data_IF_434592504259
#
_entry.id   IF_434592504259
#
_cell.length_a   1.000
_cell.length_b   1.000
_cell.length_c   1.000
_cell.angle_alpha   90.00
_cell.angle_beta   90.00
_cell.angle_gamma   90.00
#
_symmetry.space_group_name_H-M   'P 1'
#
loop_
_entity.id
_entity.type
_entity.pdbx_description
1 polymer ?
#
# COMPACT_ATOMS: atom_id res chain seq x y z
N UNK A 1 -68.71 48.63 48.18
CA UNK A 1 -67.05 48.31 48.61
C UNK A 1 -67.02 46.96 47.75
N UNK A 2 -66.17 47.03 46.58
CA UNK A 2 -66.49 45.95 45.69
C UNK A 2 -65.09 45.72 45.17
N UNK A 3 -64.36 44.35 45.73
CA UNK A 3 -63.54 44.29 45.56
C UNK A 3 -63.04 43.07 44.23
N UNK A 4 -62.13 44.23 43.28
CA UNK A 4 -61.80 43.51 42.07
C UNK A 4 -60.59 42.55 42.26
N UNK A 5 -60.70 41.35 41.74
CA UNK A 5 -59.87 39.90 41.79
C UNK A 5 -59.34 40.37 40.09
N UNK A 6 -57.74 40.52 40.14
CA UNK A 6 -57.19 40.46 38.91
C UNK A 6 -56.24 39.17 38.92
N UNK A 7 -56.88 38.30 38.07
CA UNK A 7 -56.14 37.25 37.81
C UNK A 7 -55.08 37.35 36.95
N UNK A 8 -54.13 37.06 37.20
CA UNK A 8 -52.66 36.97 36.24
C UNK A 8 -52.69 36.08 35.97
N UNK A 9 -52.66 35.51 34.70
CA UNK A 9 -52.23 34.39 33.63
C UNK A 9 -50.82 34.61 33.54
N UNK A 10 -50.02 33.39 33.92
CA UNK A 10 -48.36 33.38 34.06
C UNK A 10 -48.39 32.01 32.59
N UNK A 11 -47.92 32.70 31.09
CA UNK A 11 -47.88 32.00 30.27
C UNK A 11 -46.81 31.62 30.36
N UNK A 12 -46.72 30.29 30.64
CA UNK A 12 -44.89 29.70 30.44
C UNK A 12 -44.30 29.00 28.95
N UNK A 13 -44.10 29.85 28.31
CA UNK A 13 -43.41 29.90 27.15
C UNK A 13 -42.24 28.98 27.25
N UNK A 14 -42.56 27.36 26.93
CA UNK A 14 -41.69 25.80 26.95
C UNK A 14 -41.26 26.05 25.79
N UNK A 15 -39.49 27.19 25.73
CA UNK A 15 -38.49 26.97 24.30
C UNK A 15 -38.48 25.41 24.15
N UNK A 16 -38.55 24.83 23.44
CA UNK A 16 -38.22 23.26 22.73
C UNK A 16 -36.81 23.91 22.07
N UNK A 17 -35.88 23.33 22.99
CA UNK A 17 -34.35 23.61 22.29
C UNK A 17 -34.24 22.07 22.29
N UNK A 18 -34.41 22.06 20.18
CA UNK A 18 -33.83 21.22 19.95
C UNK A 18 -32.41 20.59 19.71
N UNK A 19 -31.63 19.98 20.03
CA UNK A 19 -30.10 19.83 20.08
C UNK A 19 -29.84 19.45 18.45
N UNK A 20 -29.39 21.01 18.24
CA UNK A 20 -28.35 21.57 17.26
C UNK A 20 -27.03 20.26 17.09
N UNK A 21 -27.49 19.50 16.54
CA UNK A 21 -26.54 18.05 16.04
C UNK A 21 -25.30 18.83 15.41
N UNK A 22 -24.23 19.23 15.77
CA UNK A 22 -22.96 19.49 15.56
C UNK A 22 -22.37 18.21 14.93
N UNK A 23 -22.44 18.05 13.51
CA UNK A 23 -22.06 17.21 12.47
C UNK A 23 -20.53 17.41 12.81
N UNK A 24 -20.05 16.90 13.30
CA UNK A 24 -18.21 16.29 13.63
C UNK A 24 -18.14 15.91 12.33
N UNK A 25 -18.03 16.91 11.21
CA UNK A 25 -17.10 16.96 9.85
C UNK A 25 -16.12 15.90 10.24
N UNK A 26 -15.89 14.18 9.49
CA UNK A 26 -15.29 13.44 9.72
C UNK A 26 -13.82 14.04 8.80
N UNK A 27 -12.92 13.75 9.66
CA UNK A 27 -11.55 14.37 9.11
C UNK A 27 -11.35 13.42 8.36
N UNK A 28 -10.44 13.97 6.81
CA UNK A 28 -10.28 13.00 6.06
C UNK A 28 -8.92 11.99 6.87
N UNK A 29 -9.30 10.32 6.27
CA UNK A 29 -8.31 9.47 6.64
C UNK A 29 -6.56 10.09 6.78
N UNK A 30 -5.87 9.84 7.15
CA UNK A 30 -4.38 9.83 7.31
C UNK A 30 -4.22 9.63 5.73
N UNK A 31 -3.19 10.56 5.44
CA UNK A 31 -2.02 10.17 4.12
C UNK A 31 -1.27 8.96 4.62
N UNK A 32 -0.69 8.61 3.50
CA UNK A 32 0.81 7.81 3.81
C UNK A 32 1.98 8.65 4.14
N UNK A 33 3.08 8.15 5.10
CA UNK A 33 4.20 8.36 5.27
C UNK A 33 5.00 8.14 3.81
N UNK A 34 5.34 8.87 3.44
CA UNK A 34 6.63 8.95 2.54
C UNK A 34 8.17 8.91 3.07
N UNK A 35 8.80 7.80 3.57
CA UNK A 35 9.88 7.27 4.14
C UNK A 35 11.33 7.90 3.10
N UNK A 36 11.13 6.89 2.27
CA UNK A 36 12.31 7.53 1.68
C UNK A 36 11.67 7.71 0.03
N UNK A 37 12.06 9.33 -0.36
CA UNK A 37 11.86 9.70 -2.33
C UNK A 37 13.63 9.93 -2.82
N UNK A 38 13.63 8.90 -3.82
CA UNK A 38 15.11 9.28 -4.52
C UNK A 38 14.69 9.03 -5.56
N UNK A 39 15.43 10.28 -6.31
CA UNK A 39 15.84 10.94 -7.85
C UNK A 39 16.80 10.33 -8.56
N UNK A 40 16.82 9.79 -9.60
CA UNK A 40 17.60 9.57 -10.36
C UNK A 40 17.81 9.97 -11.91
N UNK A 41 18.50 10.58 -12.43
CA UNK A 41 18.42 11.29 -13.86
C UNK A 41 18.62 9.96 -14.80
N UNK A 42 17.63 10.14 -15.96
CA UNK A 42 18.07 9.30 -17.45
C UNK A 42 17.83 10.01 -18.49
N UNK A 43 19.30 10.96 -19.06
CA UNK A 43 19.38 11.92 -19.86
C UNK A 43 18.91 11.39 -21.28
N UNK A 44 19.49 10.17 -21.21
CA UNK A 44 19.76 9.27 -22.88
C UNK A 44 19.48 7.92 -22.44
N UNK A 45 18.13 7.88 -22.41
CA UNK A 45 17.04 7.07 -21.94
C UNK A 45 17.63 5.27 -23.65
N UNK A 46 17.62 4.24 -23.47
CA UNK A 46 17.62 3.16 -24.78
C UNK A 46 16.43 3.53 -25.41
N UNK A 47 16.26 3.21 -26.15
CA UNK A 47 15.11 3.49 -27.46
C UNK A 47 14.43 2.21 -26.68
N UNK A 48 14.31 1.03 -26.70
CA UNK A 48 13.43 -0.16 -26.44
C UNK A 48 13.98 -0.73 -25.10
N UNK A 49 13.54 -0.44 -24.03
CA UNK A 49 13.48 -1.30 -22.96
C UNK A 49 12.83 -1.64 -22.03
N UNK A 50 12.92 -2.55 -21.08
CA UNK A 50 11.98 -3.27 -19.53
C UNK A 50 12.31 -2.57 -18.63
N UNK A 51 10.88 -2.07 -17.82
CA UNK A 51 11.83 -2.01 -16.19
C UNK A 51 11.73 -3.41 -15.39
N UNK A 52 12.66 -3.90 -14.52
CA UNK A 52 12.59 -4.69 -13.71
C UNK A 52 12.67 -4.33 -12.07
N UNK A 53 11.65 -4.01 -11.54
CA UNK A 53 11.51 -3.75 -10.19
C UNK A 53 11.79 -5.21 -9.24
N UNK A 54 12.71 -4.97 -8.31
CA UNK A 54 12.96 -5.81 -7.55
C UNK A 54 13.45 -5.06 -5.90
N UNK A 55 12.60 -6.28 -4.33
CA UNK A 55 13.37 -5.88 -3.37
C UNK A 55 13.83 -7.09 -2.92
N UNK A 56 15.12 -6.76 -2.71
CA UNK A 56 16.15 -7.87 -2.14
C UNK A 56 16.58 -7.71 -0.79
N UNK A 57 16.99 -8.80 -0.27
CA UNK A 57 17.00 -8.99 1.11
C UNK A 57 18.65 -9.56 0.89
N UNK A 58 19.92 -8.94 1.92
CA UNK A 58 21.11 -8.94 1.99
C UNK A 58 20.84 -9.75 3.72
N UNK A 59 21.16 -11.27 3.71
CA UNK A 59 21.23 -11.64 5.33
C UNK A 59 22.83 -11.10 5.91
N UNK A 60 22.95 -11.07 6.76
CA UNK A 60 24.44 -10.93 7.24
C UNK A 60 25.65 -11.55 6.79
N UNK A 61 26.55 -10.86 5.86
CA UNK A 61 27.86 -11.73 5.38
C UNK A 61 27.61 -12.25 3.88
N UNK A 62 25.85 -12.01 3.49
CA UNK A 62 25.82 -12.69 1.80
C UNK A 62 26.34 -11.54 1.46
N UNK A 63 26.50 -11.95 -0.12
CA UNK A 63 27.27 -11.23 -1.27
C UNK A 63 27.04 -11.89 -2.35
N UNK A 64 26.32 -11.16 -4.03
CA UNK A 64 26.70 -11.29 -4.91
C UNK A 64 28.08 -11.79 -5.03
N UNK A 65 27.75 -13.02 -6.72
CA UNK A 65 29.11 -12.99 -6.82
C UNK A 65 29.95 -11.79 -7.81
N UNK A 66 31.08 -11.72 -8.41
CA UNK A 66 30.94 -10.89 -9.02
C UNK A 66 30.09 -10.96 -10.45
N UNK A 67 29.16 -9.48 -11.01
CA UNK A 67 28.53 -9.44 -11.84
C UNK A 67 28.65 -8.39 -13.10
N UNK A 68 27.89 -8.34 -13.89
CA UNK A 68 27.84 -7.34 -14.59
C UNK A 68 26.29 -7.67 -14.86
N UNK A 69 25.53 -6.36 -15.50
CA UNK A 69 24.17 -5.97 -16.25
C UNK A 69 24.53 -5.42 -17.29
N UNK A 70 23.19 -6.31 -18.21
CA UNK A 70 22.77 -5.04 -19.57
C UNK A 70 22.35 -4.19 -19.89
N UNK A 71 21.84 -3.79 -18.37
CA UNK A 71 20.91 -2.36 -18.81
C UNK A 71 21.77 -1.45 -16.88
N UNK A 72 20.86 -0.37 -16.61
CA UNK A 72 21.49 0.02 -15.67
C UNK A 72 20.29 0.17 -14.57
N UNK A 73 21.12 0.41 -13.13
CA UNK A 73 20.73 -0.60 -12.09
C UNK A 73 20.75 0.62 -11.25
N UNK A 74 19.10 0.84 -10.26
CA UNK A 74 19.43 2.23 -9.93
C UNK A 74 18.58 1.51 -8.47
N UNK A 75 19.36 1.75 -7.14
CA UNK A 75 19.12 1.14 -5.75
C UNK A 75 19.07 2.01 -4.88
N UNK A 76 18.24 1.78 -3.65
CA UNK A 76 17.83 2.96 -2.93
C UNK A 76 17.62 1.54 -1.79
N UNK A 77 18.34 1.70 -0.67
CA UNK A 77 18.63 1.17 0.61
C UNK A 77 17.25 1.84 1.21
N UNK A 78 16.50 0.39 2.01
CA UNK A 78 15.51 0.59 2.77
C UNK A 78 15.39 0.59 4.16
N UNK A 79 16.41 -0.39 4.21
CA UNK A 79 17.38 -1.00 5.67
C UNK A 79 18.13 -1.16 5.83
N UNK A 80 18.86 -1.68 6.92
CA UNK A 80 20.48 -1.60 7.11
C UNK A 80 21.41 -0.98 6.22
N UNK A 81 22.84 -1.91 6.18
CA UNK A 81 23.59 -1.23 5.42
C UNK A 81 23.67 -2.44 4.19
N UNK A 82 24.08 -1.63 3.05
CA UNK A 82 24.47 -2.50 2.06
C UNK A 82 25.84 -1.91 1.53
N UNK A 83 26.29 -2.76 1.30
CA UNK A 83 28.29 -2.62 0.82
C UNK A 83 28.28 -3.42 -0.90
N UNK A 84 29.05 -2.22 -1.79
CA UNK A 84 29.17 -2.46 -3.05
C UNK A 84 30.32 -2.17 -3.31
N UNK A 85 31.12 -2.94 -3.99
CA UNK A 85 32.43 -3.39 -4.49
C UNK A 85 32.74 -3.27 -5.80
N UNK A 86 33.26 -2.34 -5.84
CA UNK A 86 33.62 -1.93 -7.90
C UNK A 86 34.61 -1.39 -7.94
N UNK A 87 34.66 -0.52 -9.27
CA UNK A 87 35.87 -0.32 -10.10
C UNK A 87 36.14 0.85 -8.85
N UNK A 88 35.54 1.47 -8.19
CA UNK A 88 35.88 2.78 -7.23
C UNK A 88 36.17 1.78 -5.95
N UNK A 89 36.40 0.87 -5.49
CA UNK A 89 36.91 0.39 -4.37
C UNK A 89 35.30 0.53 -3.29
N UNK A 90 35.58 -0.37 -2.55
CA UNK A 90 34.66 -0.66 -1.65
C UNK A 90 33.93 0.75 -1.13
N UNK A 91 32.32 1.13 -1.21
CA UNK A 91 31.24 1.61 -0.56
C UNK A 91 30.27 0.96 0.19
N UNK A 92 29.67 1.95 1.17
CA UNK A 92 28.70 1.71 2.08
C UNK A 92 27.84 2.76 2.26
N UNK A 93 25.95 1.80 1.99
CA UNK A 93 25.03 2.91 1.96
C UNK A 93 24.00 2.59 3.28
N UNK A 94 23.87 3.52 3.79
CA UNK A 94 22.56 3.43 4.36
C UNK A 94 20.88 3.51 4.07
N UNK A 95 20.14 3.65 5.24
CA UNK A 95 18.77 3.59 4.90
C UNK A 95 18.73 5.39 4.02
N UNK A 96 18.05 4.96 3.15
CA UNK A 96 17.71 6.16 2.04
C UNK A 96 18.92 6.69 1.05
N UNK A 97 19.92 5.87 1.31
CA UNK A 97 21.19 6.08 0.26
C UNK A 97 20.84 5.16 -1.06
N UNK A 98 21.58 6.02 -1.84
CA UNK A 98 21.32 5.12 -3.40
C UNK A 98 22.62 4.88 -4.04
N UNK A 99 23.08 3.94 -4.64
CA UNK A 99 23.97 3.95 -5.72
C UNK A 99 23.38 3.59 -6.89
N UNK A 100 23.88 3.37 -8.35
CA UNK A 100 23.95 3.32 -9.78
C UNK A 100 24.72 2.43 -9.64
N UNK A 101 24.29 1.08 -10.42
CA UNK A 101 24.88 -0.22 -11.15
C UNK A 101 24.93 0.17 -12.85
N UNK A 102 25.92 0.74 -13.16
CA UNK A 102 25.92 0.97 -14.95
C UNK A 102 26.36 -0.41 -15.72
N UNK A 103 26.13 -0.55 -17.07
CA UNK A 103 26.20 -1.46 -18.01
C UNK A 103 27.41 -1.95 -18.07
N UNK A 104 27.84 -3.07 -17.91
CA UNK A 104 29.17 -3.77 -17.98
C UNK A 104 30.36 -3.46 -16.93
N UNK A 105 29.85 -2.99 -15.99
CA UNK A 105 30.86 -2.76 -15.04
C UNK A 105 30.35 -4.08 -13.65
N UNK A 106 31.68 -4.35 -13.48
CA UNK A 106 31.47 -5.79 -12.52
C UNK A 106 31.48 -5.25 -11.20
N UNK A 107 30.57 -5.41 -10.74
CA UNK A 107 30.59 -5.29 -9.19
C UNK A 107 30.48 -6.47 -7.99
N UNK A 108 30.07 -6.18 -7.01
CA UNK A 108 29.82 -7.34 -6.25
C UNK A 108 28.80 -6.49 -5.19
N UNK A 109 27.98 -6.74 -4.80
CA UNK A 109 27.28 -5.88 -3.78
C UNK A 109 26.60 -7.13 -2.27
N UNK A 110 26.77 -6.58 -1.35
CA UNK A 110 26.40 -7.18 -0.24
C UNK A 110 26.12 -6.64 1.12
N UNK A 111 26.07 -7.38 1.89
CA UNK A 111 26.11 -6.79 3.33
C UNK A 111 26.97 -7.53 4.53
N UNK A 112 28.12 -6.07 4.68
CA UNK A 112 28.98 -6.16 5.60
C UNK A 112 28.68 -6.32 7.33
N UNK A 113 26.80 -6.13 7.43
CA UNK A 113 26.58 -5.18 8.77
C UNK A 113 26.20 -6.78 9.47
N UNK A 114 26.07 -6.52 10.69
CA UNK A 114 25.22 -7.44 11.82
C UNK A 114 24.12 -7.71 11.49
N UNK A 115 23.21 -7.00 11.00
CA UNK A 115 21.60 -6.54 10.75
C UNK A 115 21.60 -6.90 9.27
N UNK A 116 20.38 -7.64 9.05
CA UNK A 116 19.93 -7.34 7.39
C UNK A 116 19.39 -6.27 6.86
N UNK A 117 19.87 -6.18 4.99
CA UNK A 117 19.97 -4.92 4.74
C UNK A 117 19.35 -5.70 3.90
N UNK A 118 18.13 -4.57 3.09
CA UNK A 118 16.56 -4.82 2.34
C UNK A 118 17.28 -3.63 1.75
N UNK A 119 16.92 -3.93 0.29
CA UNK A 119 16.73 -2.77 -0.66
C UNK A 119 15.63 -2.75 -1.91
N UNK A 120 15.70 -1.99 -2.53
CA UNK A 120 14.89 -1.19 -3.96
C UNK A 120 15.73 -1.22 -4.98
N UNK A 121 15.52 -1.88 -5.62
CA UNK A 121 16.50 -2.08 -7.41
C UNK A 121 15.10 -1.64 -7.94
N UNK A 122 15.57 -1.10 -9.37
CA UNK A 122 15.42 -0.73 -10.69
C UNK A 122 15.89 -0.93 -11.72
N UNK A 123 16.13 -1.74 -12.65
CA UNK A 123 16.84 -1.81 -13.34
C UNK A 123 16.02 -1.16 -14.88
N UNK A 124 16.38 -0.63 -15.96
CA UNK A 124 16.60 -0.09 -17.18
C UNK A 124 17.18 -0.84 -18.06
N UNK A 125 16.41 -1.75 -18.60
CA UNK A 125 17.38 -3.36 -19.37
C UNK A 125 16.58 -2.94 -21.08
N UNK A 126 17.22 -2.52 -21.60
CA UNK A 126 17.26 -2.59 -22.91
C UNK A 126 17.03 -4.21 -23.76
N UNK A 127 15.73 -4.11 -24.28
CA UNK A 127 15.18 -4.89 -24.47
C UNK A 127 15.93 -6.41 -24.92
N UNK A 128 15.86 -7.45 -24.45
CA UNK A 128 16.65 -8.47 -25.09
C UNK A 128 18.47 -8.87 -24.15
N UNK A 129 18.14 -7.59 -23.69
CA UNK A 129 19.50 -7.86 -22.48
C UNK A 129 19.42 -8.64 -21.56
N UNK A 130 20.46 -9.58 -20.71
CA UNK A 130 20.57 -10.04 -19.77
C UNK A 130 20.59 -8.88 -18.56
N UNK A 131 19.63 -9.26 -17.98
CA UNK A 131 19.78 -8.42 -16.08
C UNK A 131 20.99 -8.48 -15.96
N UNK A 132 21.54 -9.92 -15.37
CA UNK A 132 22.54 -10.36 -14.52
C UNK A 132 23.83 -10.81 -15.43
N UNK A 133 25.04 -11.00 -15.41
CA UNK A 133 25.49 -12.35 -16.14
C UNK A 133 26.99 -11.96 -14.85
N UNK A 134 27.11 -13.18 -14.43
CA UNK A 134 27.48 -13.57 -13.38
C UNK A 134 29.30 -13.89 -13.73
N UNK A 135 30.15 -13.36 -13.49
CA UNK A 135 31.42 -13.45 -13.92
C UNK A 135 32.14 -14.21 -13.33
N UNK A 136 32.01 -15.48 -13.89
CA UNK A 136 33.74 -16.59 -13.13
C UNK A 136 35.02 -15.95 -12.55
N UNK A 137 34.86 -15.81 -11.45
CA UNK A 137 36.19 -15.89 -10.80
C UNK A 137 36.36 -16.69 -9.97
N UNK A 138 37.50 -17.66 -10.65
CA UNK A 138 37.97 -18.73 -9.27
C UNK A 138 37.54 -20.11 -8.84
N UNK A 139 37.99 -21.12 -7.67
CA UNK A 139 37.12 -22.41 -7.61
C UNK A 139 36.40 -21.87 -5.95
N UNK A 140 36.00 -20.52 -5.71
CA UNK A 140 35.32 -20.89 -4.46
C UNK A 140 34.57 -20.42 -4.56
N UNK A 141 33.40 -21.01 -3.82
CA UNK A 141 32.13 -21.01 -3.73
C UNK A 141 31.21 -19.81 -3.68
N UNK A 142 30.80 -18.72 -4.14
CA UNK A 142 30.23 -17.95 -3.95
C UNK A 142 29.54 -18.01 -2.60
N UNK A 143 29.55 -16.70 -1.85
CA UNK A 143 29.13 -16.95 -0.20
C UNK A 143 27.09 -16.73 -0.72
N UNK A 144 26.62 -17.11 0.38
CA UNK A 144 25.00 -16.77 0.38
C UNK A 144 24.65 -15.26 -0.52
N UNK A 145 24.17 -15.35 -2.12
CA UNK A 145 23.61 -14.14 -2.49
C UNK A 145 22.37 -13.13 -1.79
N UNK A 146 21.90 -12.45 -2.50
CA UNK A 146 20.73 -11.90 -2.15
C UNK A 146 19.65 -12.67 -2.10
N UNK A 147 18.56 -12.63 -1.77
CA UNK A 147 17.10 -13.40 -1.98
C UNK A 147 16.51 -12.17 -1.80
N UNK A 148 15.93 -12.74 -3.68
CA UNK A 148 14.79 -12.04 -4.07
C UNK A 148 13.55 -12.21 -3.28
N UNK A 149 12.86 -10.84 -2.70
CA UNK A 149 11.88 -11.22 -1.99
C UNK A 149 10.66 -10.52 -3.10
N UNK A 150 10.70 -9.84 -4.23
CA UNK A 150 10.07 -9.43 -5.16
C UNK A 150 11.00 -8.86 -6.35
N UNK A 151 10.15 -9.51 -7.56
CA UNK A 151 10.55 -9.23 -8.55
C UNK A 151 9.51 -8.86 -9.76
N UNK A 152 9.32 -7.84 -10.03
CA UNK A 152 8.10 -7.45 -10.79
C UNK A 152 9.01 -6.95 -12.39
N UNK A 153 8.74 -7.39 -13.80
CA UNK A 153 9.13 -6.66 -15.00
C UNK A 153 7.72 -6.21 -15.96
N UNK A 154 7.96 -5.04 -16.20
CA UNK A 154 6.90 -4.14 -16.82
C UNK A 154 7.32 -3.69 -18.54
N UNK A 155 6.65 -4.16 -19.37
CA UNK A 155 6.33 -3.53 -20.71
C UNK A 155 5.77 -2.48 -20.46
N UNK A 156 6.34 -0.66 -20.81
CA UNK A 156 5.92 0.29 -20.22
C UNK A 156 5.85 1.01 -21.54
N UNK A 157 5.09 1.91 -21.21
CA UNK A 157 4.86 3.24 -22.25
C UNK A 157 6.05 4.24 -22.04
N UNK A 158 7.06 3.99 -23.19
CA UNK A 158 8.31 4.46 -22.93
C UNK A 158 7.78 6.25 -22.36
N UNK A 159 8.65 6.84 -21.71
CA UNK A 159 8.93 8.31 -21.65
C UNK A 159 9.42 8.54 -23.07
N UNK A 160 9.22 9.76 -23.55
CA UNK A 160 9.43 10.16 -25.10
C UNK A 160 10.82 11.02 -24.53
N UNK A 161 12.28 11.14 -25.01
CA UNK A 161 13.00 12.06 -24.24
C UNK A 161 13.49 11.68 -22.96
N UNK A 162 14.57 12.63 -22.08
CA UNK A 162 14.79 12.35 -21.01
C UNK A 162 13.46 12.15 -20.10
N UNK A 163 13.81 11.38 -19.02
CA UNK A 163 12.66 11.62 -17.95
C UNK A 163 14.12 10.71 -16.63
N UNK A 164 12.91 10.73 -14.88
CA UNK A 164 14.23 10.61 -14.29
C UNK A 164 13.32 9.04 -13.34
N UNK A 165 14.10 8.45 -12.87
CA UNK A 165 13.73 7.22 -12.10
C UNK A 165 13.35 7.81 -10.64
N UNK A 166 12.09 7.56 -9.96
CA UNK A 166 11.89 8.28 -8.24
C UNK A 166 11.68 6.57 -7.84
N UNK A 167 12.24 6.34 -6.99
CA UNK A 167 11.81 5.38 -5.98
C UNK A 167 11.28 6.43 -4.40
N UNK A 168 10.01 5.36 -4.23
CA UNK A 168 9.36 5.94 -3.17
C UNK A 168 9.43 4.46 -2.55
N UNK A 169 9.61 4.63 -0.94
CA UNK A 169 8.96 3.44 0.12
C UNK A 169 7.91 4.55 0.92
N UNK A 170 6.72 3.72 1.52
CA UNK A 170 5.64 4.20 1.50
C UNK A 170 5.34 3.35 2.93
N UNK A 171 4.86 4.62 4.09
CA UNK A 171 4.11 3.35 5.00
C UNK A 171 2.31 4.34 5.02
N UNK A 172 1.53 3.24 5.11
CA UNK A 172 0.15 3.69 5.48
C UNK A 172 -0.09 2.94 6.74
N UNK A 173 -0.52 3.73 7.64
CA UNK A 173 -0.90 3.49 8.55
C UNK A 173 -2.21 3.05 8.90
N UNK A 174 -2.77 2.22 9.86
CA UNK A 174 -4.47 1.67 9.60
C UNK A 174 -5.16 2.66 9.24
N UNK A 175 -6.05 2.58 8.24
CA UNK A 175 -7.41 3.22 7.68
C UNK A 175 -6.70 4.25 6.78
N UNK A 176 -4.97 4.49 6.66
CA UNK A 176 -4.38 5.53 5.73
C UNK A 176 -4.86 5.02 4.48
N UNK A 177 -5.08 6.77 3.84
CA UNK A 177 -5.61 6.38 2.40
C UNK A 177 -4.91 7.91 1.62
N UNK A 178 -4.56 7.66 0.01
CA UNK A 178 -4.11 8.87 -0.74
C UNK A 178 -5.44 9.53 -0.93
N UNK A 179 -5.45 11.03 -0.93
CA UNK A 179 -6.71 11.43 -1.68
C UNK A 179 -6.36 11.11 -3.29
N UNK A 180 -7.87 11.71 -3.57
CA UNK A 180 -8.00 11.05 -5.35
C UNK A 180 -6.58 12.24 -5.65
N UNK A 181 -5.66 11.41 -6.55
CA UNK A 181 -4.91 11.92 -7.46
C UNK A 181 -4.65 11.53 -8.81
N UNK A 182 -3.50 11.67 -9.51
CA UNK A 182 -2.79 11.14 -10.38
C UNK A 182 -1.30 11.39 -10.76
N UNK A 183 -0.72 10.92 -11.68
CA UNK A 183 1.13 11.05 -11.70
C UNK A 183 1.05 11.52 -13.40
N UNK A 184 2.32 12.31 -13.04
CA UNK A 184 2.46 13.00 -14.40
C UNK A 184 3.82 11.64 -15.15
N UNK A 185 3.62 10.32 -14.35
CA UNK A 185 5.14 9.75 -14.73
C UNK A 185 4.05 7.97 -14.74
N UNK A 186 3.98 7.26 -15.10
CA UNK A 186 3.79 5.58 -15.21
C UNK A 186 4.46 5.39 -13.70
N UNK A 187 3.84 4.79 -13.31
CA UNK A 187 4.39 3.82 -11.71
C UNK A 187 4.20 2.50 -11.93
N UNK A 188 5.02 1.88 -11.22
CA UNK A 188 4.63 0.49 -10.46
C UNK A 188 4.93 0.16 -9.21
N UNK A 189 3.54 -0.14 -8.43
CA UNK A 189 4.10 -0.26 -7.11
C UNK A 189 3.19 -1.93 -6.57
N UNK A 190 5.01 -1.97 -5.83
CA UNK A 190 4.68 -3.57 -4.77
C UNK A 190 4.52 -3.10 -3.84
N UNK A 191 3.34 -3.84 -3.24
CA UNK A 191 3.16 -4.05 -1.63
C UNK A 191 4.05 -5.23 -0.93
N UNK A 192 4.92 -4.64 -0.25
CA UNK A 192 6.07 -5.75 0.44
C UNK A 192 5.32 -6.01 1.49
N UNK A 193 4.72 -5.39 2.64
CA UNK A 193 3.76 -5.88 3.23
C UNK A 193 2.48 -5.21 3.55
N UNK A 194 1.22 -6.09 4.27
CA UNK A 194 0.16 -5.75 4.61
C UNK A 194 -0.39 -6.15 3.33
N UNK A 195 -1.67 -5.22 3.34
CA UNK A 195 -2.75 -5.04 2.25
C UNK A 195 -3.57 -4.13 1.55
N UNK A 196 -2.96 -3.99 0.56
CA UNK A 196 -3.86 -2.68 -0.36
C UNK A 196 -4.74 -2.51 -1.02
N UNK A 197 -5.32 -1.56 -0.75
CA UNK A 197 -7.60 -1.33 -1.99
C UNK A 197 -6.68 -0.46 -2.78
N UNK A 198 -7.08 -0.40 -4.24
CA UNK A 198 -6.54 0.61 -4.90
C UNK A 198 -7.29 0.56 -5.86
N UNK A 199 -8.40 1.54 -5.85
CA UNK A 199 -9.39 2.22 -6.54
C UNK A 199 -9.08 3.26 -7.67
N UNK A 200 -9.27 2.73 -8.99
CA UNK A 200 -8.89 3.13 -10.58
C UNK A 200 -9.95 2.62 -11.25
N UNK A 201 -10.09 4.12 -12.14
CA UNK A 201 -11.75 3.55 -13.09
C UNK A 201 -13.15 2.82 -12.63
N UNK A 202 -13.19 3.29 -10.99
CA UNK A 202 -14.78 2.81 -10.74
C UNK A 202 -14.18 1.11 -10.41
N UNK A 203 -13.28 0.59 -10.39
CA UNK A 203 -12.88 -0.85 -9.75
C UNK A 203 -11.71 -0.35 -8.90
N UNK A 204 -12.55 -1.66 -7.46
CA UNK A 204 -11.45 -1.64 -7.05
C UNK A 204 -10.77 -2.95 -6.66
N UNK A 205 -9.34 -3.39 -6.56
CA UNK A 205 -8.74 -3.93 -6.21
C UNK A 205 -7.60 -3.96 -4.55
N UNK A 206 -7.66 -5.86 -4.16
CA UNK A 206 -6.99 -5.59 -3.16
C UNK A 206 -5.82 -6.04 -3.52
N UNK A 207 -4.97 -6.39 -2.90
CA UNK A 207 -3.32 -6.35 -3.45
C UNK A 207 -2.65 -6.87 -1.89
N UNK A 208 -1.65 -8.01 -2.09
CA UNK A 208 -1.16 -8.69 -0.86
C UNK A 208 0.28 -8.23 -0.99
N UNK A 209 1.07 -8.87 0.03
CA UNK A 209 2.36 -8.85 -0.36
C UNK A 209 2.84 -9.25 -1.34
N UNK A 210 3.73 -9.07 -2.08
CA UNK A 210 4.21 -9.42 -3.46
C UNK A 210 3.61 -9.17 -4.41
N UNK A 211 2.18 -8.74 -4.74
CA UNK A 211 1.88 -8.23 -5.46
C UNK A 211 2.31 -6.79 -6.02
N UNK A 212 1.85 -6.70 -7.39
CA UNK A 212 2.62 -5.10 -8.25
C UNK A 212 1.18 -4.91 -8.56
N UNK A 213 0.98 -3.84 -8.87
CA UNK A 213 0.14 -3.01 -10.03
C UNK A 213 0.96 -1.22 -10.52
N UNK A 214 0.23 -1.07 -11.28
CA UNK A 214 0.31 -0.14 -12.08
C UNK A 214 -0.55 0.97 -12.31
N UNK A 215 -0.37 2.78 -12.48
CA UNK A 215 -0.58 3.48 -12.68
C UNK A 215 -0.26 4.12 -14.45
N UNK A 216 -0.88 4.26 -15.35
CA UNK A 216 -0.92 5.02 -16.30
C UNK A 216 -0.88 6.57 -15.80
N UNK A 217 -0.31 7.29 -16.96
CA UNK A 217 -0.14 9.01 -17.18
C UNK A 217 -1.06 9.49 -16.55
N UNK A 218 -1.96 10.03 -16.18
CA UNK A 218 -3.07 11.07 -15.91
C UNK A 218 -4.23 9.81 -15.21
N UNK A 219 -3.82 8.46 -15.08
CA UNK A 219 -4.67 7.91 -14.13
C UNK A 219 -5.19 8.01 -12.79
N UNK A 220 -6.41 8.53 -13.10
CA UNK A 220 -7.17 9.28 -11.29
C UNK A 220 -6.83 7.63 -10.71
N UNK A 221 -6.32 7.76 -9.29
CA UNK A 221 -5.69 6.68 -8.20
C UNK A 221 -6.59 7.29 -6.94
N UNK A 222 -6.68 6.12 -6.17
CA UNK A 222 -7.15 6.15 -4.47
C UNK A 222 -6.13 5.15 -4.16
N UNK A 223 -5.18 4.73 -3.67
CA UNK A 223 -4.68 3.72 -2.92
C UNK A 223 -4.89 3.86 -1.00
N UNK A 224 -4.64 2.96 -0.71
CA UNK A 224 -4.96 2.50 1.21
C UNK A 224 -4.77 1.49 2.20
N UNK A 225 -4.83 1.57 2.75
CA UNK A 225 -4.69 0.82 4.18
C UNK A 225 -5.96 0.56 4.17
N UNK A 226 -6.67 -0.77 3.86
CA UNK A 226 -7.76 -1.07 4.84
C UNK A 226 -7.79 -2.14 5.86
N UNK A 227 -6.71 -2.58 6.25
CA UNK A 227 -5.89 -3.56 7.06
C UNK A 227 -5.65 -2.98 9.02
N UNK A 228 -5.76 -3.53 9.75
CA UNK A 228 -5.53 -3.29 11.18
C UNK A 228 -3.89 -2.85 11.46
N UNK A 229 -2.89 -3.47 10.17
CA UNK A 229 -1.15 -3.61 10.68
C UNK A 229 -1.27 -2.51 9.49
N UNK A 230 -0.32 -2.00 9.87
CA UNK A 230 0.43 -1.36 8.51
C UNK A 230 0.96 -1.77 7.28
N UNK A 231 0.67 -0.89 6.59
CA UNK A 231 1.03 -1.79 4.87
C UNK A 231 2.60 -0.40 4.41
N UNK A 232 3.14 -1.79 4.11
CA UNK A 232 4.55 -0.83 3.42
C UNK A 232 4.38 -1.18 1.85
N UNK A 233 4.65 0.27 0.90
CA UNK A 233 5.22 -0.81 -0.41
C UNK A 233 5.80 0.74 -1.01
N UNK A 234 6.39 -0.13 -2.28
CA UNK A 234 7.51 0.10 -2.92
C UNK A 234 7.14 0.70 -4.10
N UNK A 235 7.33 2.02 -4.80
CA UNK A 235 7.17 2.36 -5.44
C UNK A 235 8.22 3.23 -6.82
N UNK A 236 8.30 2.70 -7.85
CA UNK A 236 9.17 3.13 -8.99
C UNK A 236 8.36 4.12 -10.31
N UNK A 237 8.59 5.30 -10.14
CA UNK A 237 8.41 6.01 -11.25
C UNK A 237 9.26 6.48 -12.22
N UNK A 238 8.80 6.45 -13.88
CA UNK A 238 9.31 6.93 -14.53
C UNK A 238 9.08 8.32 -15.15
N UNK A 239 9.19 9.05 -14.51
CA UNK A 239 8.87 10.41 -14.34
C UNK A 239 9.37 11.19 -15.93
N UNK A 240 8.92 11.77 -16.85
CA UNK A 240 8.98 12.60 -18.09
C UNK A 240 9.88 13.84 -17.22
N UNK A 241 10.51 14.71 -17.72
CA UNK A 241 11.22 15.98 -17.18
C UNK A 241 10.84 17.14 -16.85
N UNK A 242 10.63 17.74 -15.93
CA UNK A 242 9.69 18.22 -15.44
C UNK A 242 8.02 18.45 -15.63
N UNK A 243 7.72 17.11 -15.48
CA UNK A 243 6.48 16.37 -15.28
C UNK A 243 6.19 16.69 -14.27
N UNK A 244 4.85 16.84 -12.88
CA UNK A 244 4.80 16.91 -11.61
C UNK A 244 4.63 15.27 -11.25
N UNK A 245 5.26 14.85 -10.15
CA UNK A 245 5.43 13.48 -9.72
C UNK A 245 3.64 13.09 -9.31
N UNK A 246 3.00 13.88 -8.61
CA UNK A 246 1.90 13.82 -8.21
C UNK A 246 0.93 15.13 -8.00
N UNK A 247 -0.36 14.76 -8.80
CA UNK A 247 -1.41 15.76 -8.51
C UNK A 247 -2.33 15.78 -7.97
N UNK A 248 -2.99 16.22 -7.47
CA UNK A 248 -4.17 16.12 -6.12
C UNK A 248 -5.64 16.70 -7.32
N UNK A 249 -6.34 15.91 -7.49
CA UNK A 249 -7.62 15.77 -7.95
C UNK A 249 -8.20 16.85 -7.18
N UNK A 250 -8.78 18.02 -7.60
CA UNK A 250 -9.26 19.18 -6.85
C UNK A 250 -11.17 18.63 -7.62
N UNK A 251 -11.77 18.47 -6.74
CA UNK A 251 -13.47 18.45 -6.58
C UNK A 251 -13.34 17.27 -5.75
N UNK A 252 -15.02 17.07 -5.19
CA UNK A 252 -15.72 16.67 -3.85
C UNK A 252 -14.94 15.58 -3.63
N UNK A 253 -13.91 15.45 -3.10
CA UNK A 253 -13.18 14.23 -2.01
C UNK A 253 -14.13 14.20 -0.99
N UNK A 254 -14.94 13.69 -1.60
CA UNK A 254 -15.91 12.53 -0.47
C UNK A 254 -14.96 11.24 -0.68
N UNK A 255 -14.20 11.81 1.02
CA UNK A 255 -13.55 10.70 1.43
C UNK A 255 -13.83 9.44 1.40
N UNK A 256 -13.38 8.67 0.37
CA UNK A 256 -14.20 7.18 0.11
C UNK A 256 -14.62 6.66 1.65
N UNK A 257 -16.11 6.32 1.66
CA UNK A 257 -16.96 6.26 2.71
C UNK A 257 -15.90 4.50 3.38
N UNK A 258 -15.78 4.91 4.24
CA UNK A 258 -15.26 3.46 5.46
C UNK A 258 -16.41 2.68 4.99
N UNK A 259 -15.85 1.38 4.58
CA UNK A 259 -16.48 0.37 4.22
C UNK A 259 -17.17 0.19 5.72
N UNK A 260 -18.42 -0.10 5.90
CA UNK A 260 -19.11 -0.94 7.25
C UNK A 260 -18.32 -1.71 7.80
N UNK A 261 -17.45 -1.48 9.13
CA UNK A 261 -17.09 -2.68 9.32
C UNK A 261 -18.06 -3.97 9.47
N UNK A 262 -17.52 -5.15 8.45
CA UNK A 262 -18.37 -5.84 8.76
C UNK A 262 -18.26 -7.26 9.91
N UNK A 263 -18.92 -6.88 10.50
CA UNK A 263 -19.02 -7.47 12.15
C UNK A 263 -19.74 -6.58 13.55
N UNK A 264 -20.09 -5.31 12.87
CA UNK A 264 -21.15 -4.28 13.67
C UNK A 264 -22.51 -4.94 13.53
N UNK A 265 -23.30 -5.89 14.71
CA UNK A 265 -24.38 -6.17 13.80
C UNK A 265 -24.81 -4.35 14.58
N UNK A 266 -25.65 -3.87 14.06
CA UNK A 266 -26.65 -2.98 14.40
C UNK A 266 -27.56 -2.80 15.19
N UNK A 267 -26.92 -2.75 16.82
CA UNK A 267 -27.81 -2.79 17.95
C UNK A 267 -29.40 -2.14 17.73
N UNK A 268 -29.75 -1.69 16.71
CA UNK A 268 -31.28 -1.43 15.88
C UNK A 268 -31.91 -2.15 14.97
N UNK A 269 -30.87 -3.35 14.59
CA UNK A 269 -31.95 -4.46 13.83
C UNK A 269 -32.11 -5.55 15.18
N UNK A 270 -33.38 -5.33 15.74
CA UNK A 270 -34.16 -6.28 16.17
C UNK A 270 -34.10 -7.55 15.37
N UNK A 271 -34.02 -8.25 15.67
CA UNK A 271 -34.25 -10.04 14.81
C UNK A 271 -35.70 -9.92 14.55
N UNK A 272 -36.53 -9.90 13.37
CA UNK A 272 -37.82 -9.67 13.13
C UNK A 272 -38.29 -11.67 13.59
N UNK A 273 -37.46 -12.04 13.88
CA UNK A 273 -37.98 -13.87 14.60
C UNK A 273 -38.33 -13.55 16.15
N UNK A 274 -37.87 -12.44 16.71
CA UNK A 274 -38.92 -12.91 18.17
C UNK A 274 -40.31 -12.65 18.32
N UNK A 275 -41.20 -12.37 17.26
CA UNK A 275 -42.74 -11.99 17.16
C UNK A 275 -43.21 -13.29 17.30
N UNK A 276 -42.67 -13.96 16.83
CA UNK A 276 -43.10 -15.84 16.39
C UNK A 276 -43.15 -16.66 17.57
N UNK A 277 -42.60 -16.33 18.53
CA UNK A 277 -42.39 -17.48 19.70
C UNK A 277 -43.53 -16.94 20.91
N UNK A 278 -44.58 -15.62 20.43
CA UNK A 278 -45.56 -16.41 21.53
C UNK A 278 -47.14 -16.62 21.64
N UNK A 279 -47.08 -17.52 20.13
CA UNK A 279 -48.32 -17.89 19.67
C UNK A 279 -48.47 -19.62 19.23
N UNK A 280 -47.36 -20.20 20.36
CA UNK A 280 -47.91 -22.05 20.05
C UNK A 280 -47.89 -22.49 21.80
N UNK A 281 -47.82 -21.86 23.07
CA UNK A 281 -47.65 -22.69 24.33
C UNK A 281 -49.05 -23.08 24.70
N UNK A 282 -50.11 -22.68 23.95
CA UNK A 282 -51.40 -24.00 24.25
C UNK A 282 -52.12 -24.92 23.93
N UNK A 283 -51.40 -25.53 23.46
CA UNK A 283 -51.92 -26.77 23.03
C UNK A 283 -51.42 -28.06 22.94
N UNK A 284 -50.38 -27.92 24.08
CA UNK A 284 -49.76 -29.27 24.24
C UNK A 284 -49.91 -29.78 25.35
N UNK A 285 -51.43 -29.90 26.11
CA UNK A 285 -51.71 -30.28 27.43
C UNK A 285 -52.42 -31.13 27.80
N UNK A 286 -52.91 -31.75 26.68
CA UNK A 286 -53.77 -32.62 26.23
C UNK A 286 -53.63 -34.10 25.84
N UNK A 287 -52.70 -34.51 25.79
CA UNK A 287 -52.54 -35.59 24.98
C UNK A 287 -51.27 -36.71 26.07
N UNK A 288 -50.88 -36.64 27.00
CA UNK A 288 -50.42 -37.90 28.02
C UNK A 288 -51.16 -38.44 29.09
N UNK A 289 -52.33 -39.38 28.65
CA UNK A 289 -52.33 -40.05 29.65
C UNK A 289 -53.48 -41.63 28.63
N UNK A 290 -52.40 -42.32 28.73
CA UNK A 290 -53.09 -43.52 28.26
C UNK A 290 -52.05 -44.06 27.09
N UNK A 291 -51.02 -44.52 27.95
CA UNK A 291 -50.90 -46.31 27.67
C UNK A 291 -49.71 -47.16 28.24
N UNK A 292 -49.80 -47.93 29.72
CA UNK A 292 -49.10 -48.90 30.29
C UNK A 292 -48.42 -49.69 29.35
N UNK A 293 -47.23 -50.83 29.38
CA UNK A 293 -46.34 -51.45 28.73
C UNK A 293 -47.10 -52.63 29.41
N UNK A 294 -47.30 -53.74 28.35
CA UNK A 294 -47.67 -55.31 28.70
C UNK A 294 -45.74 -55.95 28.16
N UNK A 295 -45.53 -56.59 29.32
CA UNK A 295 -44.49 -57.35 28.97
C UNK A 295 -44.50 -58.86 28.25
N UNK A 296 -43.61 -58.98 27.37
CA UNK A 296 -43.69 -60.53 26.82
C UNK A 296 -42.36 -60.44 26.57
#
# INVERSE_FOLDING_TARGET
MRRLIVLTTLGALLALLLPVGVAFGQQPPPGPTVRYQTKFEVPNPPAEFEVVQMVLDFAPGAWTPPHTHGGTLFTTVMEGETTVRGKSGEQKYGPGQTFVEIPGEVNEVGNSAAAMSRVLTSALLPTGAALTTIQQSGSHQPPPGAATVYQYKSEIVKPTGPFEVIHQVLDFAPGAFTPLHYHGGQDFVTVVAGEQIVRQDGAERRLKAGETWTEAIGQHTVAGNPGPENLNVVATFLLPKGAQLTTPVQGDAAAPAMLPKTGEADPRAAPAWLLLVGGSALLAAGWLARRRPRQA
#
